data_IF_403280365352
#
_entry.id   IF_403280365352
#
_cell.length_a   1.000
_cell.length_b   1.000
_cell.length_c   1.000
_cell.angle_alpha   90.00
_cell.angle_beta   90.00
_cell.angle_gamma   90.00
#
_symmetry.space_group_name_H-M   'P 1'
#
loop_
_entity.id
_entity.type
_entity.pdbx_description
1 polymer ?
#
# COMPACT_ATOMS: atom_id res chain seq x y z
N UNK A 1 -14.11 -31.83 -3.96
CA UNK A 1 -14.33 -29.82 -4.12
C UNK A 1 -12.50 -30.29 -3.61
N UNK A 2 -11.77 -30.15 -4.18
CA UNK A 2 -10.52 -30.08 -3.47
C UNK A 2 -10.15 -29.08 -3.14
N UNK A 3 -9.39 -29.68 -1.64
CA UNK A 3 -8.73 -28.78 -0.46
C UNK A 3 -7.69 -28.28 -1.18
N UNK A 4 -7.59 -26.72 -1.19
CA UNK A 4 -6.10 -25.41 -1.70
C UNK A 4 -5.80 -25.55 -0.41
N UNK A 5 -5.06 -26.74 -0.35
CA UNK A 5 -3.95 -26.91 0.75
C UNK A 5 -2.68 -25.84 0.56
N UNK A 6 -2.53 -24.72 1.03
CA UNK A 6 -2.09 -23.62 1.09
C UNK A 6 -0.49 -24.33 1.40
N UNK A 7 0.11 -24.38 -0.19
CA UNK A 7 1.18 -24.77 -0.23
C UNK A 7 1.98 -23.21 -0.36
N UNK A 8 2.97 -23.04 0.31
CA UNK A 8 3.79 -22.10 0.60
C UNK A 8 4.44 -21.73 -0.77
N UNK A 9 4.56 -20.41 -1.53
CA UNK A 9 5.10 -20.46 -2.64
C UNK A 9 6.80 -20.50 -2.63
N UNK A 10 6.90 -21.07 -4.22
CA UNK A 10 8.14 -21.45 -4.00
C UNK A 10 9.56 -20.54 -3.95
N UNK A 11 10.38 -20.55 -3.15
CA UNK A 11 11.75 -19.72 -2.53
C UNK A 11 11.91 -18.84 -3.95
N UNK A 12 11.72 -17.50 -3.44
CA UNK A 12 11.94 -16.38 -4.70
C UNK A 12 12.69 -15.22 -3.84
N UNK A 13 13.55 -14.25 -4.99
CA UNK A 13 14.49 -13.52 -4.25
C UNK A 13 14.07 -12.82 -5.43
N UNK A 14 13.70 -11.42 -5.15
CA UNK A 14 14.08 -9.98 -5.57
C UNK A 14 14.08 -8.77 -5.53
N UNK A 15 15.30 -7.96 -6.01
CA UNK A 15 16.02 -6.69 -5.65
C UNK A 15 14.72 -6.14 -5.53
N UNK A 16 14.69 -5.61 -4.45
CA UNK A 16 13.87 -3.88 -4.05
C UNK A 16 14.32 -2.97 -4.64
N UNK A 17 12.97 -2.34 -4.79
CA UNK A 17 11.88 -2.82 -4.93
C UNK A 17 11.27 -3.83 -6.09
N UNK A 18 10.39 -4.80 -5.30
CA UNK A 18 9.63 -5.93 -6.30
C UNK A 18 8.62 -5.46 -7.32
N UNK A 19 8.29 -5.80 -8.23
CA UNK A 19 7.15 -5.72 -8.95
C UNK A 19 6.16 -7.17 -8.71
N UNK A 20 4.91 -6.55 -8.70
CA UNK A 20 3.60 -7.06 -8.63
C UNK A 20 3.51 -8.61 -10.01
N UNK A 21 4.15 -8.08 -10.64
CA UNK A 21 3.88 -9.14 -11.75
C UNK A 21 4.51 -10.43 -12.06
N UNK A 22 6.27 -10.86 -11.41
CA UNK A 22 6.76 -11.31 -11.33
C UNK A 22 6.68 -12.79 -10.25
N UNK A 23 5.66 -12.87 -8.82
CA UNK A 23 5.53 -13.74 -8.48
C UNK A 23 4.87 -14.82 -9.06
N UNK A 24 5.34 -16.12 -8.56
CA UNK A 24 4.14 -17.30 -9.02
C UNK A 24 4.13 -18.03 -8.00
N UNK A 25 2.90 -18.62 -7.56
CA UNK A 25 1.84 -17.61 -7.82
C UNK A 25 1.24 -15.98 -7.92
N UNK A 26 0.81 -15.62 -8.75
CA UNK A 26 0.51 -14.23 -8.77
C UNK A 26 -0.08 -13.73 -7.42
N UNK A 27 0.56 -12.56 -6.50
CA UNK A 27 -0.48 -12.17 -5.15
C UNK A 27 -2.22 -12.51 -5.50
N UNK A 28 -2.74 -12.69 -4.90
CA UNK A 28 -4.40 -11.85 -4.94
C UNK A 28 -5.06 -10.57 -4.09
N UNK A 29 -4.25 -9.60 -4.87
CA UNK A 29 -4.25 -8.56 -4.36
C UNK A 29 -5.16 -7.58 -4.79
N UNK A 30 -6.04 -7.67 -5.96
CA UNK A 30 -7.28 -6.93 -6.73
C UNK A 30 -8.26 -7.28 -6.19
N UNK A 31 -8.50 -7.70 -4.89
CA UNK A 31 -9.81 -8.16 -3.98
C UNK A 31 -11.16 -8.27 -4.82
N UNK A 32 -10.94 -9.34 -5.83
CA UNK A 32 -11.77 -9.56 -7.15
C UNK A 32 -13.26 -9.79 -6.06
N UNK A 33 -12.67 -10.80 -4.98
CA UNK A 33 -14.06 -11.52 -4.66
C UNK A 33 -14.96 -10.27 -3.28
N UNK A 34 -14.49 -9.69 -3.51
CA UNK A 34 -14.51 -8.45 -2.07
C UNK A 34 -15.88 -7.38 -2.76
N UNK A 35 -16.97 -7.71 -1.95
CA UNK A 35 -18.42 -6.84 -2.29
C UNK A 35 -18.42 -5.51 -1.42
N UNK A 36 -18.35 -4.37 -2.14
CA UNK A 36 -18.68 -3.02 -1.71
C UNK A 36 -19.79 -2.80 -0.88
N UNK A 37 -19.80 -2.33 -0.04
CA UNK A 37 -20.70 -2.09 1.24
C UNK A 37 -20.83 -0.82 1.31
N UNK A 38 -20.29 0.13 0.13
CA UNK A 38 -20.51 2.01 0.24
C UNK A 38 -20.16 2.46 1.60
N UNK A 39 -19.58 1.32 2.74
CA UNK A 39 -18.91 1.81 3.89
C UNK A 39 -17.96 3.42 3.92
N UNK A 40 -17.46 3.81 2.91
CA UNK A 40 -16.72 5.30 2.81
C UNK A 40 -16.69 5.84 1.64
N UNK A 41 -18.40 5.85 1.58
CA UNK A 41 -19.01 6.74 0.26
C UNK A 41 -18.33 8.61 0.56
N UNK A 42 -18.12 8.73 -0.41
CA UNK A 42 -17.78 10.25 -0.53
C UNK A 42 -16.31 11.07 0.06
N UNK A 43 -15.77 9.81 0.72
CA UNK A 43 -14.22 9.73 1.35
C UNK A 43 -13.34 9.55 0.45
N UNK A 44 -12.08 10.66 0.50
CA UNK A 44 -10.54 10.43 0.13
C UNK A 44 -10.03 9.75 0.65
N UNK A 45 -8.71 8.71 0.31
CA UNK A 45 -7.76 7.89 0.91
C UNK A 45 -6.33 8.37 0.42
N UNK A 46 -5.95 8.71 1.20
CA UNK A 46 -4.41 8.61 0.46
C UNK A 46 -3.82 7.45 0.97
N UNK A 47 -3.37 6.27 0.12
CA UNK A 47 -2.57 5.10 0.91
C UNK A 47 -0.98 4.94 0.11
N UNK A 48 0.05 5.02 1.32
CA UNK A 48 1.30 4.66 0.72
C UNK A 48 1.38 3.73 0.47
N UNK A 49 2.43 3.32 -0.65
CA UNK A 49 2.84 1.74 -1.05
C UNK A 49 1.49 1.55 -1.50
N UNK A 50 0.66 1.99 -2.28
CA UNK A 50 -0.48 1.43 -2.72
C UNK A 50 -0.51 1.07 -4.19
N UNK A 51 0.66 0.94 -4.56
CA UNK A 51 1.05 0.36 -5.98
C UNK A 51 0.97 -1.13 -5.93
N UNK A 52 1.34 -1.95 -4.70
CA UNK A 52 1.62 -3.64 -4.75
C UNK A 52 0.65 -4.28 -3.51
N UNK A 53 0.65 -5.63 -3.59
CA UNK A 53 0.15 -6.29 -2.09
C UNK A 53 -0.56 -5.87 -1.52
N UNK A 54 -0.79 -5.62 -0.17
CA UNK A 54 -1.85 -5.05 0.91
C UNK A 54 -1.87 -3.66 0.28
N UNK A 55 -1.42 -2.60 -0.05
CA UNK A 55 -1.43 -1.41 -0.24
C UNK A 55 -2.53 -0.99 -1.56
N UNK A 56 -2.17 -2.43 -2.71
CA UNK A 56 -3.05 -2.23 -3.47
C UNK A 56 -4.66 -3.03 -3.21
N UNK A 57 -4.43 -3.95 -2.47
CA UNK A 57 -5.63 -4.34 -1.67
C UNK A 57 -6.38 -3.57 -1.19
N UNK A 58 -5.66 -2.69 -0.55
CA UNK A 58 -6.50 -1.74 0.37
C UNK A 58 -7.02 -0.80 -0.53
N UNK A 59 -6.45 -0.34 -1.61
CA UNK A 59 -6.94 0.13 -2.48
C UNK A 59 -8.27 0.67 -3.39
N UNK A 60 -7.98 -0.51 -3.80
CA UNK A 60 -9.00 -1.27 -4.48
C UNK A 60 -10.28 -1.80 -3.69
N UNK A 61 -10.83 -2.15 -2.54
CA UNK A 61 -11.69 -2.50 -1.19
C UNK A 61 -12.42 -1.01 -1.19
N UNK A 62 -11.32 0.07 -0.61
CA UNK A 62 -11.44 1.76 -0.69
C UNK A 62 -12.21 2.21 -1.35
N UNK A 63 -11.93 1.87 -2.83
CA UNK A 63 -12.78 2.17 -4.32
C UNK A 63 -14.12 1.49 -4.33
N UNK A 64 -14.13 0.08 -4.19
CA UNK A 64 -15.42 -0.55 -3.92
C UNK A 64 -16.11 -0.02 -2.87
N UNK A 65 -15.46 0.38 -1.47
CA UNK A 65 -16.55 0.64 -0.09
C UNK A 65 -17.09 2.22 -0.94
N UNK A 66 -16.65 3.05 -2.32
CA UNK A 66 -17.31 4.31 -2.65
C UNK A 66 -15.78 5.34 -2.22
N UNK A 67 -14.71 5.49 -1.87
CA UNK A 67 -13.60 6.32 -2.16
C UNK A 67 -13.53 6.51 -3.23
N UNK A 68 -12.53 7.94 -3.13
CA UNK A 68 -11.52 8.43 -3.86
C UNK A 68 -10.27 7.94 -3.57
N UNK A 69 -9.45 7.66 -4.48
CA UNK A 69 -8.29 7.09 -3.83
C UNK A 69 -7.09 8.09 -4.49
N UNK A 70 -5.49 7.68 -3.33
CA UNK A 70 -4.65 8.90 -4.21
C UNK A 70 -3.10 7.79 -3.72
N UNK A 71 -2.61 7.67 -4.33
CA UNK A 71 -1.57 6.20 -4.56
C UNK A 71 -0.01 6.88 -4.36
N UNK A 72 0.16 6.45 -3.40
CA UNK A 72 1.81 6.93 -2.99
C UNK A 72 2.72 5.99 -3.66
N UNK A 73 3.51 5.86 -4.07
CA UNK A 73 4.62 4.61 -4.64
C UNK A 73 5.74 5.26 -5.07
N UNK A 74 7.03 4.43 -5.15
CA UNK A 74 8.46 4.97 -5.25
C UNK A 74 8.80 4.99 -6.64
N UNK A 75 8.88 3.79 -7.57
CA UNK A 75 9.30 4.20 -8.97
C UNK A 75 8.43 2.98 -9.69
N UNK A 76 7.44 2.50 -9.15
CA UNK A 76 7.18 1.08 -9.65
C UNK A 76 5.49 1.89 -10.34
N UNK A 77 5.64 2.65 -11.72
CA UNK A 77 4.31 3.25 -12.01
C UNK A 77 3.42 2.48 -12.58
N UNK A 78 4.36 1.42 -13.53
CA UNK A 78 3.17 0.60 -13.96
C UNK A 78 2.60 -0.14 -12.84
N UNK A 79 2.96 -1.29 -12.02
CA UNK A 79 1.72 -1.23 -11.20
C UNK A 79 1.07 -0.22 -10.37
N UNK A 80 1.62 0.67 -10.44
CA UNK A 80 0.61 2.15 -9.68
C UNK A 80 -0.68 2.07 -11.11
N UNK A 81 -0.51 2.01 -12.18
CA UNK A 81 -1.26 2.85 -13.05
C UNK A 81 -2.27 0.88 -13.14
N UNK A 82 -1.56 0.13 -12.80
CA UNK A 82 -2.66 -1.13 -12.65
C UNK A 82 -3.68 -1.02 -11.50
N UNK A 83 -3.19 -0.57 -10.53
CA UNK A 83 -3.83 -0.41 -9.35
C UNK A 83 -5.38 0.96 -9.39
N UNK A 84 -4.91 1.70 -10.18
CA UNK A 84 -5.48 2.82 -10.53
C UNK A 84 -6.45 2.66 -11.84
N UNK A 85 -6.48 1.78 -12.45
CA UNK A 85 -7.20 1.10 -13.43
C UNK A 85 -8.08 0.13 -12.75
N UNK A 86 -7.64 0.04 -11.75
CA UNK A 86 -8.91 -1.01 -10.94
C UNK A 86 -9.63 -0.43 -9.94
N UNK A 87 -9.11 0.81 -9.32
CA UNK A 87 -9.85 2.04 -8.64
C UNK A 87 -11.16 2.69 -9.63
N UNK A 88 -10.27 2.67 -10.93
CA UNK A 88 -11.47 3.19 -11.76
C UNK A 88 -12.36 2.27 -11.77
N UNK A 89 -12.55 1.16 -12.63
CA UNK A 89 -13.30 0.19 -12.79
C UNK A 89 -14.35 0.22 -11.62
N UNK A 90 -13.89 0.61 -10.35
CA UNK A 90 -14.50 0.28 -9.36
C UNK A 90 -15.79 1.43 -9.39
N UNK A 91 -15.19 2.76 -10.30
CA UNK A 91 -15.95 3.81 -10.42
C UNK A 91 -15.56 5.22 -9.71
N UNK A 92 -14.72 5.17 -9.33
CA UNK A 92 -13.77 5.96 -8.30
C UNK A 92 -12.91 6.86 -9.28
N UNK A 93 -12.60 7.76 -8.58
CA UNK A 93 -11.44 8.95 -9.32
C UNK A 93 -9.74 8.41 -7.97
N UNK A 94 -8.71 8.30 -8.94
CA UNK A 94 -8.07 7.64 -8.83
C UNK A 94 -6.42 8.77 -9.05
N UNK A 95 -6.07 9.34 -8.32
CA UNK A 95 -4.91 9.91 -8.21
C UNK A 95 -2.65 9.29 -7.91
N UNK A 96 -2.33 9.37 -8.78
CA UNK A 96 -0.82 8.30 -8.41
C UNK A 96 0.07 9.53 -8.29
N UNK A 97 0.56 9.51 -7.39
CA UNK A 97 1.76 10.13 -6.67
C UNK A 97 3.09 9.76 -6.34
N UNK A 98 3.88 9.79 -7.20
CA UNK A 98 5.22 9.39 -6.94
C UNK A 98 5.76 10.17 -5.75
N UNK A 99 6.42 9.06 -4.78
CA UNK A 99 7.03 9.68 -3.72
C UNK A 99 8.71 9.62 -3.73
N UNK A 100 9.01 10.62 -3.72
CA UNK A 100 11.03 10.34 -3.25
C UNK A 100 11.28 9.37 -2.11
N UNK A 101 12.32 8.72 -1.84
CA UNK A 101 12.60 7.68 -0.45
C UNK A 101 13.61 9.02 0.08
N UNK A 102 12.85 9.80 1.35
CA UNK A 102 13.91 10.78 1.85
C UNK A 102 15.29 10.15 2.03
N UNK A 103 16.67 10.91 1.92
CA UNK A 103 17.86 10.57 2.06
C UNK A 103 18.08 9.96 3.21
N UNK A 104 18.57 8.70 3.76
CA UNK A 104 18.91 8.74 5.11
C UNK A 104 19.91 9.50 5.60
N UNK A 105 19.37 11.00 6.05
CA UNK A 105 20.01 11.33 7.11
C UNK A 105 20.00 10.65 8.61
N UNK A 106 21.17 9.69 8.62
CA UNK A 106 21.73 9.20 9.22
C UNK A 106 21.81 10.78 10.55
N UNK A 107 20.60 10.39 11.75
CA UNK A 107 20.60 11.03 12.80
C UNK A 107 21.86 10.75 13.65
N UNK A 108 22.70 11.73 13.64
CA UNK A 108 23.85 11.11 14.82
C UNK A 108 22.83 10.59 15.87
N UNK A 109 23.74 9.01 16.10
CA UNK A 109 23.34 8.28 17.16
C UNK A 109 23.78 9.14 18.47
N UNK A 110 22.79 9.68 19.06
CA UNK A 110 23.17 10.19 20.56
C UNK A 110 23.61 9.32 20.96
N UNK A 111 25.09 8.54 21.24
CA UNK A 111 24.89 7.60 22.28
C UNK A 111 25.09 8.39 23.60
N UNK A 112 24.34 8.19 24.66
CA UNK A 112 24.21 8.68 26.46
C UNK A 112 23.81 9.74 26.16
N UNK A 113 22.85 9.89 26.41
CA UNK A 113 21.57 11.11 27.33
C UNK A 113 20.41 10.53 28.03
N UNK A 114 20.53 10.53 29.18
CA UNK A 114 19.69 9.63 30.41
C UNK A 114 18.14 10.64 29.59
N UNK A 115 17.31 9.85 29.82
CA UNK A 115 15.69 9.93 29.17
C UNK A 115 15.08 10.32 30.27
N UNK A 116 15.46 11.21 30.98
CA UNK A 116 14.76 11.64 32.41
C UNK A 116 14.08 12.91 32.32
N UNK A 117 14.39 13.89 30.91
CA UNK A 117 14.45 15.25 31.41
C UNK A 117 12.81 15.35 30.33
N UNK A 118 12.51 14.32 29.52
CA UNK A 118 11.06 14.73 28.38
C UNK A 118 9.88 14.96 29.30
N UNK A 119 9.51 14.50 30.27
CA UNK A 119 8.32 14.86 31.70
C UNK A 119 7.79 15.90 32.00
N UNK A 120 7.74 17.09 31.53
CA UNK A 120 7.16 18.23 31.50
C UNK A 120 7.53 19.23 30.87
N UNK A 121 6.07 19.26 29.30
CA UNK A 121 6.27 20.70 28.98
C UNK A 121 5.21 20.69 27.79
N UNK A 122 4.34 20.67 28.13
CA UNK A 122 2.70 21.58 27.45
C UNK A 122 2.77 21.43 26.21
N UNK A 123 1.90 20.41 25.47
CA UNK A 123 1.51 20.49 24.21
C UNK A 123 0.59 21.40 24.09
N UNK A 124 0.75 22.25 23.27
CA UNK A 124 -0.67 23.00 22.76
C UNK A 124 -1.07 22.54 21.15
#
# INVERSE_FOLDING_TARGET
MADDAQQAPPPQEQPYPGRSGDPDPAPRDTMADHPGRDLLRDRVALITGGDSGIGRAVAVAFAKEGADVALAYLNEHDDAEYTAELVRAAGRRCVCCPATRPRSTTAPRSSSGPWSSWAAGTCW
#
